data_IF_800777949103
#
_entry.id   IF_800777949103
#
_cell.length_a   1.000
_cell.length_b   1.000
_cell.length_c   1.000
_cell.angle_alpha   90.00
_cell.angle_beta   90.00
_cell.angle_gamma   90.00
#
_symmetry.space_group_name_H-M   'P 1'
#
loop_
_entity.id
_entity.type
_entity.pdbx_description
1 polymer ?
#
# COMPACT_ATOMS: atom_id res chain seq x y z
N UNK A 1 17.69 -60.78 45.57
CA UNK A 1 17.46 -60.15 44.23
C UNK A 1 16.02 -60.71 43.76
N UNK A 2 15.23 -60.17 42.54
CA UNK A 2 14.40 -60.37 42.08
C UNK A 2 12.73 -59.42 42.35
N UNK A 3 12.93 -58.28 41.98
CA UNK A 3 11.58 -57.69 42.00
C UNK A 3 10.93 -57.72 40.82
N UNK A 4 9.46 -58.77 41.11
CA UNK A 4 8.45 -58.35 39.61
C UNK A 4 7.64 -56.93 39.46
N UNK A 5 7.51 -57.31 38.17
CA UNK A 5 6.49 -56.48 37.55
C UNK A 5 5.69 -55.05 38.18
N UNK A 6 5.78 -54.49 36.88
CA UNK A 6 4.05 -54.07 36.54
C UNK A 6 4.50 -52.19 35.50
N UNK A 7 4.34 -52.63 34.13
CA UNK A 7 4.35 -51.44 32.88
C UNK A 7 3.14 -50.18 33.65
N UNK A 8 3.74 -48.90 33.34
CA UNK A 8 2.28 -47.87 33.83
C UNK A 8 3.46 -46.73 33.52
N UNK A 9 3.24 -45.70 32.56
CA UNK A 9 2.48 -44.97 31.67
C UNK A 9 2.78 -43.76 30.46
N UNK A 10 2.49 -44.24 29.85
CA UNK A 10 3.05 -43.30 28.43
C UNK A 10 2.03 -41.98 28.47
N UNK A 11 2.32 -40.92 28.99
CA UNK A 11 1.75 -39.66 29.01
C UNK A 11 1.66 -39.06 27.85
N UNK A 12 0.97 -39.46 26.99
CA UNK A 12 0.21 -38.98 25.68
C UNK A 12 -0.33 -37.37 25.85
N UNK A 13 0.30 -36.54 26.09
CA UNK A 13 -0.20 -35.16 25.53
C UNK A 13 -0.19 -34.98 24.77
N UNK A 14 -2.19 -34.44 24.05
CA UNK A 14 -2.78 -34.21 23.35
C UNK A 14 -2.86 -32.94 23.16
N UNK A 15 -1.57 -32.25 22.09
CA UNK A 15 -1.57 -31.06 22.06
C UNK A 15 -2.75 -31.13 20.83
N UNK A 16 -3.86 -30.47 21.32
CA UNK A 16 -5.05 -30.28 20.76
C UNK A 16 -4.48 -28.80 19.84
N UNK A 17 -3.64 -29.25 18.62
CA UNK A 17 -3.25 -28.21 17.75
C UNK A 17 -4.84 -27.68 16.67
N UNK A 18 -5.68 -27.06 17.77
CA UNK A 18 -6.41 -26.09 16.98
C UNK A 18 -6.28 -25.21 15.88
N UNK A 19 -5.94 -26.19 14.68
CA UNK A 19 -5.83 -25.53 13.22
C UNK A 19 -7.03 -24.43 13.49
N UNK A 20 -6.65 -23.04 13.65
CA UNK A 20 -7.19 -22.38 13.07
C UNK A 20 -7.56 -22.03 12.07
N UNK A 21 -8.53 -22.74 11.29
CA UNK A 21 -9.01 -22.28 9.76
C UNK A 21 -9.47 -20.88 9.64
N UNK A 22 -7.88 -20.05 8.95
CA UNK A 22 -7.95 -18.78 8.72
C UNK A 22 -8.57 -19.25 7.36
N UNK A 23 -10.19 -18.85 7.96
CA UNK A 23 -11.06 -17.85 6.13
C UNK A 23 -10.14 -16.73 5.91
N UNK A 24 -9.96 -17.07 4.72
CA UNK A 24 -9.32 -16.13 3.78
C UNK A 24 -10.28 -15.34 3.41
N UNK A 25 -11.00 -14.53 3.71
CA UNK A 25 -12.13 -13.77 3.43
C UNK A 25 -10.79 -12.55 2.30
N UNK A 26 -11.29 -13.01 1.03
CA UNK A 26 -11.05 -12.50 0.12
C UNK A 26 -11.40 -11.07 0.54
N UNK A 27 -10.72 -9.97 0.77
CA UNK A 27 -11.17 -8.46 0.67
C UNK A 27 -11.95 -7.87 -0.89
N UNK A 28 -13.23 -8.03 -0.30
CA UNK A 28 -13.84 -7.64 -1.57
C UNK A 28 -12.70 -6.16 -1.73
N UNK A 29 -13.05 -5.33 -3.29
CA UNK A 29 -12.32 -4.57 -3.77
C UNK A 29 -13.27 -3.79 -4.27
N UNK A 30 -13.10 -2.33 -4.14
CA UNK A 30 -13.99 -1.18 -5.37
C UNK A 30 -13.17 -0.32 -5.76
N UNK A 31 -13.07 -0.29 -7.27
CA UNK A 31 -12.92 0.18 -8.51
C UNK A 31 -13.06 1.81 -7.88
N UNK A 32 -11.96 2.71 -7.89
CA UNK A 32 -12.02 4.42 -8.32
C UNK A 32 -11.52 4.55 -9.63
N UNK A 33 -12.33 5.57 -10.23
CA UNK A 33 -11.51 5.97 -11.69
C UNK A 33 -11.49 7.63 -10.98
N UNK A 34 -9.89 7.51 -11.44
CA UNK A 34 -9.57 9.22 -11.53
C UNK A 34 -9.74 9.25 -13.00
N UNK A 35 -9.54 10.69 -13.65
CA UNK A 35 -8.64 11.00 -14.72
C UNK A 35 -8.58 10.72 -15.41
N UNK A 36 -7.45 10.20 -15.45
CA UNK A 36 -5.95 9.18 -16.37
C UNK A 36 -6.11 7.60 -16.22
N UNK A 37 -7.15 7.26 -14.77
CA UNK A 37 -6.21 5.91 -14.42
C UNK A 37 -7.67 5.35 -13.39
N UNK A 38 -7.79 3.80 -13.58
CA UNK A 38 -8.24 3.18 -12.39
C UNK A 38 -7.52 2.54 -11.66
N UNK A 39 -7.69 2.21 -10.45
CA UNK A 39 -7.05 1.39 -9.45
C UNK A 39 -8.12 0.83 -8.67
N UNK A 40 -7.92 -0.48 -7.97
CA UNK A 40 -8.98 -1.18 -7.17
C UNK A 40 -8.25 -0.85 -5.68
N UNK A 41 -9.16 -0.72 -4.77
CA UNK A 41 -8.65 -0.62 -3.59
C UNK A 41 -9.81 -1.53 -2.32
N UNK A 42 -9.34 -2.01 -1.43
CA UNK A 42 -9.67 -2.45 0.31
C UNK A 42 -11.28 -1.87 -0.08
N UNK A 43 -12.55 -2.89 -0.45
CA UNK A 43 -13.76 -1.94 -0.42
C UNK A 43 -14.42 -1.03 1.06
N UNK A 44 -13.82 -1.46 2.21
CA UNK A 44 -13.71 -0.66 3.51
C UNK A 44 -13.29 0.18 3.69
N UNK A 45 -11.72 0.38 2.61
CA UNK A 45 -11.11 1.80 2.91
C UNK A 45 -12.20 3.04 2.92
N UNK A 46 -11.96 4.22 3.36
CA UNK A 46 -12.63 5.30 2.21
C UNK A 46 -11.82 5.72 1.64
N UNK A 47 -12.49 6.29 0.57
CA UNK A 47 -11.76 6.69 -0.95
C UNK A 47 -11.80 8.17 -0.85
N UNK A 48 -10.78 9.18 -1.02
CA UNK A 48 -10.98 10.93 -1.30
C UNK A 48 -9.84 10.88 -2.73
N UNK A 49 -10.46 11.43 -3.45
CA UNK A 49 -9.78 12.60 -4.66
C UNK A 49 -8.67 13.57 -4.21
N UNK A 50 -7.50 13.67 -4.26
CA UNK A 50 -6.52 14.75 -4.15
C UNK A 50 -6.53 16.01 -4.82
N UNK A 51 -5.62 15.86 -5.75
CA UNK A 51 -4.99 16.22 -6.68
C UNK A 51 -5.97 16.68 -7.52
N UNK A 52 -7.00 17.88 -8.42
CA UNK A 52 -8.18 18.08 -9.06
C UNK A 52 -6.83 17.58 -10.33
N UNK A 53 -7.80 17.24 -11.86
CA UNK A 53 -6.87 16.88 -13.06
C UNK A 53 -6.36 18.39 -14.00
N UNK A 54 -5.68 18.81 -14.34
CA UNK A 54 -5.82 19.75 -15.26
C UNK A 54 -6.10 19.60 -16.25
N UNK A 55 -6.08 18.24 -17.02
CA UNK A 55 -6.06 18.00 -18.41
C UNK A 55 -7.97 17.04 -18.86
N UNK A 56 -8.43 17.01 -17.58
CA UNK A 56 -9.53 15.98 -17.58
C UNK A 56 -10.84 17.86 -18.38
N UNK A 57 -11.85 17.18 -18.70
CA UNK A 57 -12.65 17.98 -18.99
C UNK A 57 -14.30 17.52 -18.32
N UNK A 58 -13.70 16.40 -17.61
CA UNK A 58 -14.80 15.85 -16.58
C UNK A 58 -14.86 16.76 -15.21
N UNK A 59 -16.12 17.03 -14.90
CA UNK A 59 -15.98 17.60 -13.64
C UNK A 59 -15.83 16.52 -12.10
N UNK A 60 -14.60 16.82 -10.97
CA UNK A 60 -14.59 16.12 -10.21
C UNK A 60 -13.67 14.75 -10.53
N UNK A 61 -12.92 15.15 -11.32
CA UNK A 61 -11.46 14.35 -11.91
C UNK A 61 -10.54 14.75 -11.37
N UNK A 62 -9.75 13.62 -11.15
CA UNK A 62 -8.56 14.16 -9.91
C UNK A 62 -7.42 13.02 -10.80
N UNK A 63 -6.05 14.09 -10.56
CA UNK A 63 -4.64 12.73 -11.41
C UNK A 63 -4.47 12.17 -9.45
N UNK A 64 -4.78 12.61 -8.97
CA UNK A 64 -4.59 11.28 -6.97
C UNK A 64 -5.68 11.72 -6.24
N UNK A 65 -5.69 10.49 -6.19
CA UNK A 65 -6.43 9.76 -4.64
C UNK A 65 -5.80 9.14 -3.47
N UNK A 66 -6.51 8.99 -2.45
CA UNK A 66 -6.02 8.43 -1.13
C UNK A 66 -7.02 7.56 -1.21
N UNK A 67 -6.38 6.28 0.07
CA UNK A 67 -7.41 5.36 0.38
C UNK A 67 -6.95 5.14 1.92
N UNK A 68 -7.82 5.07 2.41
CA UNK A 68 -7.45 5.27 4.16
C UNK A 68 -8.59 4.23 4.60
N UNK A 69 -7.13 3.42 5.22
CA UNK A 69 -7.75 2.30 6.53
C UNK A 69 -8.90 2.72 7.29
N UNK A 70 -9.85 1.55 8.10
CA UNK A 70 -11.03 2.02 9.12
C UNK A 70 -10.57 2.23 10.13
N UNK A 71 -9.06 2.25 10.66
CA UNK A 71 -8.55 2.43 12.00
C UNK A 71 -7.62 3.47 11.97
N UNK A 72 -7.58 3.51 10.41
CA UNK A 72 -6.34 5.25 10.22
C UNK A 72 -5.06 4.56 10.26
N UNK A 73 -4.88 3.80 10.40
CA UNK A 73 -3.20 3.06 10.37
C UNK A 73 -2.61 3.37 9.14
N UNK A 74 -3.35 3.14 7.97
CA UNK A 74 -2.82 3.45 6.94
C UNK A 74 -3.41 3.91 5.82
N UNK A 75 -2.62 4.41 4.45
CA UNK A 75 -2.69 5.48 3.95
C UNK A 75 -2.45 5.25 2.31
N UNK A 76 -3.22 4.36 1.69
CA UNK A 76 -2.43 4.10 -0.01
C UNK A 76 -3.04 5.57 -0.39
N UNK A 77 -1.75 5.65 -1.76
CA UNK A 77 -1.93 6.89 -2.67
C UNK A 77 -1.44 6.28 -3.87
N UNK A 78 -2.01 7.39 -4.95
CA UNK A 78 -1.65 7.14 -6.34
C UNK A 78 -1.72 8.45 -7.06
N UNK A 79 -0.90 8.42 -7.70
CA UNK A 79 -0.81 10.16 -8.79
C UNK A 79 -0.70 9.62 -10.14
N UNK A 80 -1.31 9.55 -10.82
CA UNK A 80 -1.07 9.26 -12.75
C UNK A 80 -1.79 10.15 -13.11
N UNK A 81 -1.26 11.26 -13.59
CA UNK A 81 -1.89 12.44 -14.58
C UNK A 81 -1.66 11.57 -16.43
N UNK A 82 -2.07 12.22 -16.64
CA UNK A 82 -2.48 11.93 -18.54
C UNK A 82 -0.72 11.66 -18.84
N UNK A 83 0.10 12.24 -18.41
CA UNK A 83 1.50 12.47 -18.96
C UNK A 83 2.46 12.61 -17.62
N UNK A 84 3.40 14.23 -17.81
CA UNK A 84 4.16 14.25 -16.39
C UNK A 84 3.22 14.95 -15.81
N UNK A 85 3.83 14.70 -14.28
CA UNK A 85 3.05 16.21 -13.88
C UNK A 85 4.52 16.33 -12.03
N UNK A 86 3.70 16.98 -11.44
CA UNK A 86 4.25 17.24 -9.95
C UNK A 86 3.26 17.00 -9.04
N UNK A 87 3.02 15.84 -8.25
CA UNK A 87 2.50 14.75 -6.91
C UNK A 87 2.97 16.58 -6.02
N UNK A 88 2.40 17.60 -5.63
CA UNK A 88 2.39 18.34 -4.76
C UNK A 88 1.73 18.26 -3.14
N UNK A 89 0.44 17.35 -3.75
CA UNK A 89 0.03 16.57 -2.05
C UNK A 89 0.99 16.22 -1.84
N UNK A 90 1.79 15.58 -1.54
CA UNK A 90 2.81 14.58 -0.89
C UNK A 90 4.05 15.40 -1.21
N UNK A 91 4.18 16.84 -1.05
CA UNK A 91 5.53 17.61 -0.89
C UNK A 91 5.89 17.21 0.36
N UNK A 92 7.07 17.46 1.11
CA UNK A 92 7.21 17.43 2.30
C UNK A 92 7.34 18.87 3.00
N UNK A 93 6.95 18.21 4.41
CA UNK A 93 6.17 18.95 5.30
C UNK A 93 7.38 19.25 6.25
N UNK A 94 7.46 20.54 6.70
CA UNK A 94 8.31 20.77 7.86
C UNK A 94 8.60 20.24 9.28
N UNK A 95 7.65 19.67 9.66
CA UNK A 95 8.06 18.36 10.27
C UNK A 95 8.07 17.12 10.12
N UNK A 96 8.77 16.71 8.66
CA UNK A 96 9.19 15.90 8.21
C UNK A 96 10.93 15.97 7.66
N UNK A 97 11.33 13.91 7.70
CA UNK A 97 12.40 14.35 7.04
C UNK A 97 12.50 13.21 5.57
N UNK A 98 12.78 13.50 4.83
CA UNK A 98 13.45 12.98 3.80
C UNK A 98 14.82 11.89 3.30
N UNK A 99 14.20 10.59 3.54
CA UNK A 99 15.40 9.80 3.58
C UNK A 99 15.98 10.01 2.03
N UNK A 100 17.14 8.72 2.39
CA UNK A 100 17.77 8.84 0.28
C UNK A 100 16.67 8.15 -0.29
N UNK A 101 16.97 8.91 -1.54
CA UNK A 101 16.13 8.55 -2.40
C UNK A 101 17.16 6.83 -3.53
N UNK A 102 16.47 6.03 -4.04
CA UNK A 102 16.85 4.75 -4.54
C UNK A 102 16.39 4.98 -5.66
N UNK A 103 17.52 5.28 -6.72
CA UNK A 103 16.77 5.22 -8.47
C UNK A 103 17.47 3.65 -9.11
N UNK A 104 16.44 3.24 -9.88
CA UNK A 104 16.38 2.19 -10.94
C UNK A 104 16.64 2.88 -12.54
N UNK A 105 17.06 2.43 -13.08
CA UNK A 105 17.32 2.47 -15.07
C UNK A 105 17.28 1.42 -15.44
N UNK A 106 15.69 1.30 -16.15
CA UNK A 106 15.53 0.23 -17.06
C UNK A 106 15.93 0.70 -18.09
N UNK A 107 15.63 -0.27 -19.03
CA UNK A 107 15.40 -0.03 -20.81
C UNK A 107 14.50 1.33 -21.10
N UNK A 108 13.16 1.24 -20.39
CA UNK A 108 12.17 2.06 -20.65
C UNK A 108 11.93 2.84 -19.66
N UNK A 109 12.06 2.91 -18.62
CA UNK A 109 11.12 2.92 -17.08
C UNK A 109 12.84 3.80 -16.37
N UNK A 110 12.46 4.69 -15.47
CA UNK A 110 13.20 5.20 -14.36
C UNK A 110 12.30 4.60 -13.37
N UNK A 111 13.20 4.16 -12.58
CA UNK A 111 11.98 3.75 -10.95
C UNK A 111 12.99 4.52 -9.70
N UNK A 112 12.36 5.61 -8.96
CA UNK A 112 12.44 6.32 -7.79
C UNK A 112 11.70 5.89 -6.56
N UNK A 113 12.39 5.07 -5.95
CA UNK A 113 12.02 4.97 -4.13
C UNK A 113 12.52 6.12 -3.58
N UNK A 114 11.83 6.35 -2.65
CA UNK A 114 11.83 6.87 -1.52
C UNK A 114 11.04 6.91 -0.40
N UNK A 115 11.31 7.90 1.19
CA UNK A 115 11.04 7.36 2.62
C UNK A 115 10.65 8.93 3.09
N UNK A 116 9.49 9.37 3.31
CA UNK A 116 9.64 10.68 4.23
C UNK A 116 8.76 9.96 5.37
N UNK A 117 9.45 10.33 6.67
CA UNK A 117 9.06 10.26 8.20
C UNK A 117 8.55 11.27 8.86
N UNK A 118 8.10 11.13 10.21
CA UNK A 118 7.79 12.33 10.94
C UNK A 118 8.77 12.57 12.16
N UNK A 119 9.41 13.81 12.01
CA UNK A 119 10.83 13.65 12.69
C UNK A 119 10.21 13.05 14.08
N UNK A 120 9.01 12.83 14.78
CA UNK A 120 8.85 12.62 16.01
C UNK A 120 9.16 10.36 15.87
N UNK A 121 8.97 10.51 14.79
CA UNK A 121 8.88 9.17 14.71
C UNK A 121 7.27 8.70 14.54
N UNK A 122 6.00 9.46 14.58
CA UNK A 122 4.70 8.65 14.64
C UNK A 122 4.08 8.43 13.33
N UNK A 123 5.45 8.79 11.97
CA UNK A 123 4.70 7.71 11.45
C UNK A 123 5.51 7.92 9.86
N UNK A 124 5.49 7.03 8.88
CA UNK A 124 6.20 7.03 7.76
C UNK A 124 5.24 6.97 6.62
N UNK A 125 5.56 7.59 5.37
CA UNK A 125 5.17 7.51 4.21
C UNK A 125 6.35 7.08 3.31
N UNK A 126 6.17 5.79 2.27
CA UNK A 126 6.95 5.42 1.08
C UNK A 126 6.02 5.53 -0.46
N UNK A 127 7.25 6.08 -1.05
CA UNK A 127 7.05 6.31 -2.39
C UNK A 127 7.61 5.43 -3.52
N UNK A 128 6.41 5.51 -4.47
CA UNK A 128 7.37 4.27 -5.89
C UNK A 128 7.16 5.19 -7.10
N UNK A 129 7.68 6.58 -7.68
CA UNK A 129 7.69 6.88 -8.93
C UNK A 129 8.15 5.88 -10.01
N UNK A 130 7.04 6.17 -10.99
CA UNK A 130 7.86 5.17 -12.29
C UNK A 130 7.49 6.42 -13.78
N UNK A 131 8.51 6.62 -14.41
CA UNK A 131 8.42 7.34 -15.06
C UNK A 131 8.93 6.29 -16.40
N UNK A 132 8.08 6.64 -17.73
CA UNK A 132 8.09 6.20 -19.21
C UNK A 132 8.28 7.03 -20.28
N UNK A 133 9.10 7.63 -20.84
CA UNK A 133 8.94 8.44 -21.84
C UNK A 133 8.44 9.60 -21.33
N UNK A 134 7.13 10.49 -21.77
CA UNK A 134 6.36 11.49 -21.45
C UNK A 134 5.35 10.96 -20.29
N UNK A 135 5.23 9.62 -19.97
CA UNK A 135 4.20 9.23 -18.67
C UNK A 135 5.35 8.95 -17.41
N UNK A 136 3.97 9.26 -16.62
CA UNK A 136 4.87 8.78 -15.30
C UNK A 136 3.39 8.21 -14.36
N UNK A 137 3.60 7.48 -13.10
CA UNK A 137 2.41 7.59 -12.17
C UNK A 137 3.85 7.58 -10.46
N UNK A 138 3.35 7.80 -9.37
CA UNK A 138 3.44 7.79 -7.89
C UNK A 138 2.41 6.68 -7.40
N UNK A 139 2.90 5.82 -6.67
CA UNK A 139 2.19 4.86 -5.52
C UNK A 139 2.77 4.69 -4.34
N UNK A 140 1.85 5.11 -3.42
CA UNK A 140 2.33 5.38 -1.81
C UNK A 140 1.73 5.17 -0.95
N UNK A 141 2.15 4.24 0.03
CA UNK A 141 2.13 4.18 1.04
C UNK A 141 2.45 4.67 2.52
N UNK A 142 1.36 5.91 3.25
CA UNK A 142 1.14 5.92 4.83
C UNK A 142 1.12 4.92 5.96
N UNK A 143 2.04 4.74 6.86
CA UNK A 143 1.74 4.18 7.92
C UNK A 143 2.22 4.49 9.56
N UNK A 144 1.31 4.22 10.83
CA UNK A 144 2.26 4.82 11.80
C UNK A 144 3.29 3.96 12.32
N UNK A 145 3.01 2.51 12.05
CA UNK A 145 3.99 1.55 12.55
C UNK A 145 4.40 0.64 11.40
N UNK A 146 5.51 -0.28 11.74
CA UNK A 146 5.75 -1.28 10.50
C UNK A 146 5.18 -2.56 11.07
N UNK A 147 4.02 -2.91 11.99
CA UNK A 147 3.34 -3.50 12.43
C UNK A 147 1.28 -2.88 11.26
N UNK A 148 2.10 -1.68 11.22
CA UNK A 148 0.39 -1.44 10.64
C UNK A 148 0.79 -1.77 8.75
N UNK A 149 1.96 -1.08 8.07
CA UNK A 149 2.58 -1.47 7.03
C UNK A 149 2.21 -3.17 7.08
N UNK A 150 2.84 -4.22 7.94
CA UNK A 150 2.99 -5.30 7.61
C UNK A 150 1.46 -6.31 7.52
N UNK A 151 0.53 -5.45 8.02
CA UNK A 151 -0.77 -5.87 8.46
C UNK A 151 -1.66 -5.72 7.23
N UNK A 152 -1.59 -4.54 6.09
CA UNK A 152 -1.60 -3.98 5.25
C UNK A 152 -1.20 -4.56 3.60
N UNK A 153 -0.03 -4.72 3.78
CA UNK A 153 1.20 -4.93 2.96
C UNK A 153 0.99 -5.56 1.54
N UNK A 154 -0.18 -6.86 1.74
CA UNK A 154 -0.85 -7.81 0.89
C UNK A 154 -1.71 -7.16 0.11
N UNK A 155 -2.70 -6.00 1.00
CA UNK A 155 -3.67 -5.07 0.32
C UNK A 155 -2.94 -4.03 -1.17
N UNK A 156 -1.93 -3.56 0.01
CA UNK A 156 -1.24 -2.53 -1.00
C UNK A 156 -0.66 -3.14 -2.10
N UNK A 157 0.22 -4.01 -2.21
CA UNK A 157 0.54 -4.65 -3.05
C UNK A 157 -0.42 -5.19 -4.19
N UNK A 158 -1.71 -4.97 -4.10
CA UNK A 158 -3.00 -5.47 -5.27
C UNK A 158 -3.71 -4.73 -5.91
N UNK A 159 -3.26 -3.53 -5.43
CA UNK A 159 -3.65 -1.79 -4.97
C UNK A 159 -2.60 -1.19 -5.99
N UNK A 160 -1.27 -1.79 -5.93
CA UNK A 160 -0.22 -1.05 -7.08
C UNK A 160 0.05 -1.82 -8.17
N UNK A 161 -0.79 -2.90 -8.14
CA UNK A 161 -0.84 -3.99 -9.28
C UNK A 161 -2.24 -3.82 -9.96
N UNK A 162 -3.30 -3.06 -9.86
CA UNK A 162 -3.98 -2.80 -10.25
C UNK A 162 -4.46 -1.31 -11.19
N UNK A 163 -3.25 -0.28 -10.70
CA UNK A 163 -3.34 0.33 -11.44
C UNK A 163 -3.30 0.30 -12.87
N UNK A 164 -4.41 0.68 -13.86
CA UNK A 164 -4.19 0.85 -15.25
C UNK A 164 -4.91 2.63 -15.86
N UNK A 165 -4.01 2.76 -16.18
CA UNK A 165 -3.33 4.26 -17.13
C UNK A 165 -4.47 4.37 -18.51
N UNK A 166 -4.92 5.37 -18.36
CA UNK A 166 -6.08 5.73 -20.18
C UNK A 166 -4.93 6.58 -20.73
N UNK A 167 -4.99 6.36 -22.22
CA UNK A 167 -4.25 6.91 -23.01
C UNK A 167 -5.47 7.55 -23.92
N UNK A 168 -5.22 8.87 -24.47
CA UNK A 168 -5.76 9.08 -25.66
C UNK A 168 -5.46 8.65 -26.66
#
# INVERSE_FOLDING_TARGET
MRATRFPLLILIALCAMTLAATTTLTAQTKTFRGAWFTVEYPANFTAEGSLPSATSNEDEAFDSATFTSPDGSVTFYVYSPQWSGDPTDIELSENEREGQRKVTHGKRQTVTYWTIGAKDGSYTRSYQEVREDETMHVLGIHYTTQQAYNKYKKQYLQFKASLEQFAD
#
